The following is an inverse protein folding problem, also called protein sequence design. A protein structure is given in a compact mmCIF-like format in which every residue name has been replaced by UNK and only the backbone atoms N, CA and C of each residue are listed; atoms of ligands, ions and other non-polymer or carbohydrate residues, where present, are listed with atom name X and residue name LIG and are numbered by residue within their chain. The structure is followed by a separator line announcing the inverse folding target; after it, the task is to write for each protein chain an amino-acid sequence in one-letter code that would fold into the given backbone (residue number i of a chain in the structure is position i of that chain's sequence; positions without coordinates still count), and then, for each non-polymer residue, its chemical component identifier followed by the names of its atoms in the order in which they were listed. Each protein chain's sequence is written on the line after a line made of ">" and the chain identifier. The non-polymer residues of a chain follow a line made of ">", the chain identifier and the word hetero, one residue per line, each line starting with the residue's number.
data_IF_632869719031
#
_entry.id   IF_632869719031
#
_cell.length_a   1.000
_cell.length_b   1.000
_cell.length_c   1.000
_cell.angle_alpha   90.00
_cell.angle_beta   90.00
_cell.angle_gamma   90.00
#
_symmetry.space_group_name_H-M   'P 1'
#
loop_
_entity.id
_entity.type
_entity.pdbx_description
1 polymer ?
#
# COMPACT_ATOMS: atom_id res chain seq x y z
N UNK A 1 -9.61 -21.12 0.41
CA UNK A 1 -8.69 -19.75 0.44
C UNK A 1 -8.67 -18.73 1.42
N UNK A 2 -7.70 -18.38 2.36
CA UNK A 2 -8.11 -17.97 3.57
C UNK A 2 -7.80 -16.73 3.21
N UNK A 3 -8.65 -15.40 3.80
CA UNK A 3 -8.26 -14.09 3.70
C UNK A 3 -7.87 -13.79 4.66
N UNK A 4 -6.62 -12.36 5.00
CA UNK A 4 -6.22 -11.82 5.54
C UNK A 4 -6.63 -10.50 5.34
N UNK A 5 -7.05 -9.48 6.51
CA UNK A 5 -7.44 -8.25 6.61
C UNK A 5 -5.33 -7.59 7.34
N UNK A 6 -5.44 -6.14 6.44
CA UNK A 6 -4.12 -5.65 6.19
C UNK A 6 -4.57 -4.16 6.37
N UNK A 7 -4.57 -3.35 7.28
CA UNK A 7 -4.12 -2.12 6.71
C UNK A 7 -3.37 -1.58 5.87
N UNK A 8 -2.28 -2.14 5.69
CA UNK A 8 -1.33 -1.75 4.72
C UNK A 8 0.10 -2.55 4.66
N UNK A 9 0.94 -2.35 3.98
CA UNK A 9 2.03 -2.84 3.79
C UNK A 9 3.60 -1.78 4.43
N UNK A 10 3.85 -1.90 5.38
CA UNK A 10 4.91 -1.04 6.24
C UNK A 10 6.37 -1.79 5.79
N UNK A 11 6.79 -2.54 4.70
CA UNK A 11 8.10 -2.94 4.39
C UNK A 11 7.88 -3.37 2.87
N UNK A 12 8.64 -2.60 1.91
CA UNK A 12 9.06 -3.75 0.72
C UNK A 12 10.25 -3.98 0.19
N UNK A 13 10.62 -4.91 0.34
CA UNK A 13 12.19 -5.18 0.16
C UNK A 13 12.12 -6.57 -1.33
N UNK A 14 13.71 -6.11 -1.69
CA UNK A 14 14.01 -6.98 -2.94
C UNK A 14 15.31 -8.22 -2.56
N UNK A 15 14.97 -9.14 -2.18
CA UNK A 15 16.33 -9.80 -2.05
C UNK A 15 16.34 -11.07 -3.07
N UNK A 16 17.16 -11.42 -3.86
CA UNK A 16 17.41 -12.00 -5.17
C UNK A 16 16.13 -12.08 -5.71
N UNK A 17 15.89 -11.58 -6.48
CA UNK A 17 14.98 -11.45 -7.42
C UNK A 17 13.18 -11.60 -6.56
N UNK A 18 13.24 -11.80 -5.41
CA UNK A 18 12.10 -12.00 -4.65
C UNK A 18 11.29 -10.57 -4.26
N UNK A 19 10.65 -10.29 -4.30
CA UNK A 19 9.78 -9.27 -3.77
C UNK A 19 9.03 -9.56 -2.62
N UNK A 20 9.25 -9.58 -1.64
CA UNK A 20 8.83 -9.46 0.18
C UNK A 20 7.86 -7.93 0.77
N UNK A 21 6.59 -7.80 0.98
CA UNK A 21 6.18 -7.08 1.03
C UNK A 21 5.12 -7.65 2.79
N UNK A 22 5.82 -6.69 3.89
CA UNK A 22 5.33 -6.98 5.22
C UNK A 22 4.11 -6.19 5.55
N UNK A 23 2.71 -7.17 5.44
CA UNK A 23 1.90 -6.31 5.51
C UNK A 23 1.13 -6.28 7.46
N UNK A 24 0.59 -4.92 7.71
CA UNK A 24 0.55 -5.14 8.82
C UNK A 24 -0.65 -4.16 8.85
N UNK A 25 -1.36 -4.44 10.74
CA UNK A 25 -2.43 -3.49 10.69
C UNK A 25 -1.86 -2.99 12.39
N UNK A 26 -2.62 -1.48 11.68
CA UNK A 26 -2.07 -0.33 12.47
C UNK A 26 -3.36 0.11 13.48
N UNK A 27 -3.38 -0.21 14.76
CA UNK A 27 -3.48 -0.18 15.90
C UNK A 27 -3.60 1.36 16.88
N UNK A 28 -4.34 2.26 16.27
CA UNK A 28 -4.17 3.45 17.71
C UNK A 28 -4.89 3.22 18.93
N UNK A 29 -3.92 3.34 19.47
CA UNK A 29 -4.26 3.18 21.42
C UNK A 29 -4.38 4.47 21.45
N UNK A 30 -5.69 5.22 22.09
CA UNK A 30 -5.64 6.66 22.13
C UNK A 30 -4.47 7.16 23.54
N UNK A 31 -4.15 8.47 23.02
CA UNK A 31 -2.74 9.25 23.25
C UNK A 31 -1.51 8.52 23.18
N UNK A 32 -1.33 7.22 22.21
CA UNK A 32 -0.43 6.86 22.16
C UNK A 32 -0.08 6.97 20.46
N UNK A 33 1.00 7.20 20.05
CA UNK A 33 1.49 7.18 18.81
C UNK A 33 1.34 5.73 17.56
N UNK A 34 0.24 5.95 16.68
CA UNK A 34 0.12 4.56 16.10
C UNK A 34 1.29 3.69 16.32
N UNK A 35 0.94 2.46 16.43
CA UNK A 35 1.93 1.10 16.22
C UNK A 35 1.77 0.26 14.94
N UNK A 36 2.10 -0.04 14.25
CA UNK A 36 2.43 -0.65 13.28
C UNK A 36 2.64 -2.23 13.62
N UNK A 37 1.58 -3.33 13.86
CA UNK A 37 1.79 -4.99 14.06
C UNK A 37 1.89 -5.51 12.73
N UNK A 38 2.86 -6.26 12.44
CA UNK A 38 2.87 -7.47 11.23
C UNK A 38 1.84 -8.55 11.05
N UNK A 39 1.16 -8.58 10.22
CA UNK A 39 0.47 -9.56 10.27
C UNK A 39 0.38 -10.76 9.20
N UNK A 40 1.28 -10.55 8.48
CA UNK A 40 1.57 -11.68 7.73
C UNK A 40 2.61 -10.76 6.74
N UNK A 41 2.92 -11.66 5.51
CA UNK A 41 4.03 -11.59 4.44
C UNK A 41 3.69 -11.60 3.35
N UNK A 42 4.18 -11.43 2.15
CA UNK A 42 3.51 -11.70 0.73
C UNK A 42 5.12 -11.98 0.32
N UNK A 43 5.73 -12.79 -0.49
CA UNK A 43 6.64 -12.80 -1.00
C UNK A 43 6.45 -13.20 -2.40
N UNK A 44 6.95 -12.80 -3.77
CA UNK A 44 6.64 -12.74 -4.82
C UNK A 44 7.58 -12.20 -6.19
N UNK A 45 7.87 -12.91 -7.03
CA UNK A 45 8.78 -12.49 -8.13
C UNK A 45 8.56 -11.31 -8.67
N UNK A 46 10.02 -10.73 -9.18
CA UNK A 46 9.75 -9.16 -9.82
C UNK A 46 8.57 -8.77 -10.62
N UNK A 47 8.45 -10.34 -11.96
CA UNK A 47 7.69 -10.16 -12.51
C UNK A 47 5.96 -10.35 -11.81
N UNK A 48 6.02 -10.73 -11.08
CA UNK A 48 4.98 -10.99 -10.17
C UNK A 48 4.35 -9.37 -9.28
N UNK A 49 5.36 -8.42 -8.95
CA UNK A 49 5.29 -7.28 -8.68
C UNK A 49 5.05 -6.03 -9.46
N UNK A 50 5.31 -6.67 -10.59
CA UNK A 50 4.84 -5.49 -11.81
C UNK A 50 3.22 -5.81 -12.59
N UNK A 51 2.57 -7.20 -12.32
CA UNK A 51 1.41 -7.56 -12.46
C UNK A 51 0.59 -7.19 -11.36
N UNK A 52 0.98 -7.61 -9.89
CA UNK A 52 -0.04 -6.66 -9.04
C UNK A 52 0.07 -4.97 -9.17
N UNK A 53 0.91 -4.08 -9.56
CA UNK A 53 1.27 -3.00 -9.69
C UNK A 53 0.01 -2.47 -10.30
N UNK A 54 0.10 -3.43 -11.44
CA UNK A 54 -0.57 -3.35 -13.01
C UNK A 54 -2.23 -3.16 -12.34
N UNK A 55 -2.87 -4.50 -11.82
CA UNK A 55 -3.95 -4.21 -11.11
C UNK A 55 -4.46 -3.35 -10.24
N UNK A 56 -3.48 -2.81 -9.42
CA UNK A 56 -3.66 -1.86 -8.46
C UNK A 56 -3.82 -0.87 -8.44
N UNK A 57 -3.57 -0.92 -9.60
CA UNK A 57 -3.28 1.19 -10.54
C UNK A 57 -4.67 1.18 -11.08
N UNK A 58 -4.95 -0.10 -12.05
CA UNK A 58 -6.51 -0.49 -12.82
C UNK A 58 -7.84 -0.09 -11.47
N UNK A 59 -7.81 -0.60 -10.71
CA UNK A 59 -8.67 -0.47 -9.16
C UNK A 59 -8.97 0.90 -8.66
N UNK A 60 -7.31 1.38 -8.42
CA UNK A 60 -7.45 2.93 -8.14
C UNK A 60 -8.15 3.51 -9.12
N UNK A 61 -8.21 3.70 -9.59
CA UNK A 61 -8.49 4.58 -11.01
C UNK A 61 -10.07 4.42 -11.13
N UNK A 62 -10.41 2.74 -11.50
CA UNK A 62 -12.18 2.49 -11.01
C UNK A 62 -12.56 3.11 -9.95
N UNK A 63 -11.75 3.38 -8.88
CA UNK A 63 -12.39 3.39 -7.57
C UNK A 63 -12.71 5.26 -7.54
N UNK A 64 -12.02 6.12 -8.28
CA UNK A 64 -11.83 6.88 -8.33
C UNK A 64 -12.97 7.57 -9.55
N UNK A 65 -13.40 6.70 -10.70
CA UNK A 65 -14.02 7.11 -11.76
C UNK A 65 -15.65 6.92 -10.71
N UNK A 66 -15.65 5.74 -10.15
CA UNK A 66 -17.08 5.72 -9.16
C UNK A 66 -17.05 6.73 -7.99
N UNK A 67 -15.99 7.61 -8.30
CA UNK A 67 -16.05 8.58 -6.89
C UNK A 67 -15.97 8.20 -5.67
N UNK A 68 -15.51 6.90 -5.49
CA UNK A 68 -15.16 6.76 -4.09
C UNK A 68 -13.67 7.17 -3.46
N UNK A 69 -12.52 7.19 -4.10
CA UNK A 69 -11.60 8.21 -3.96
C UNK A 69 -11.06 9.35 -4.59
N UNK A 70 -10.84 10.24 -3.89
CA UNK A 70 -10.37 11.47 -4.86
C UNK A 70 -8.80 11.53 -4.75
N UNK A 71 -8.51 11.92 -6.44
CA UNK A 71 -7.07 11.83 -6.46
C UNK A 71 -6.85 13.35 -5.38
N UNK A 72 -5.57 13.07 -5.02
CA UNK A 72 -4.68 14.34 -4.16
C UNK A 72 -3.99 15.01 -5.61
N UNK A 73 -4.50 15.98 -6.12
CA UNK A 73 -4.02 17.48 -6.49
C UNK A 73 -2.37 17.31 -6.38
N UNK A 74 -1.21 16.59 -7.20
CA UNK A 74 -0.34 17.45 -6.86
C UNK A 74 -0.50 18.81 -6.14
N UNK A 75 -0.18 19.52 -5.17
CA UNK A 75 -0.01 20.70 -4.76
C UNK A 75 1.73 21.09 -5.42
N UNK A 76 1.07 22.39 -6.43
CA UNK A 76 2.37 23.21 -6.99
C UNK A 76 3.16 23.88 -5.70
N UNK A 77 4.17 23.77 -5.96
CA UNK A 77 5.08 24.06 -4.67
C UNK A 77 4.95 25.35 -4.57
N UNK A 78 4.69 26.23 -3.24
CA UNK A 78 4.17 27.03 -2.81
C UNK A 78 5.35 28.14 -2.52
N UNK A 79 6.32 28.44 -3.53
CA UNK A 79 7.50 29.60 -2.88
C UNK A 79 7.94 29.98 -4.10
N UNK A 80 7.42 30.85 -4.77
CA UNK A 80 8.31 31.79 -5.92
C UNK A 80 8.06 32.99 -5.82
N UNK A 81 8.38 34.08 -4.88
CA UNK A 81 8.46 35.30 -4.60
C UNK A 81 9.28 35.63 -3.73
#
# INVERSE_FOLDING_TARGET
>A
MQTIYADGIANITLIDGVIRMDLVNVTKIEDQQASARPVAAVAMSMQGMLRTHDQLGKAIEKMVADGILTKNEPQEPAGGK
#
